data_IF_472244833831
#
_entry.id   IF_472244833831
#
_cell.length_a   1.000
_cell.length_b   1.000
_cell.length_c   1.000
_cell.angle_alpha   90.00
_cell.angle_beta   90.00
_cell.angle_gamma   90.00
#
_symmetry.space_group_name_H-M   'P 1'
#
loop_
_entity.id
_entity.type
_entity.pdbx_description
1 polymer ?
#
# COMPACT_ATOMS: atom_id res chain seq x y z
N UNK A 1 31.54 -30.43 -48.42
CA UNK A 1 30.77 -29.26 -48.29
C UNK A 1 29.99 -29.18 -47.09
N UNK A 2 29.64 -30.12 -45.89
CA UNK A 2 28.87 -30.08 -44.93
C UNK A 2 29.27 -29.19 -43.90
N UNK A 3 30.64 -30.05 -43.49
CA UNK A 3 31.32 -29.46 -42.29
C UNK A 3 31.61 -27.70 -42.10
N UNK A 4 31.51 -26.98 -43.41
CA UNK A 4 31.93 -25.56 -43.42
C UNK A 4 30.36 -24.64 -43.14
N UNK A 5 29.41 -25.11 -43.47
CA UNK A 5 28.06 -25.25 -42.97
C UNK A 5 27.26 -24.62 -41.81
N UNK A 6 28.26 -25.76 -40.99
CA UNK A 6 27.64 -26.15 -39.34
C UNK A 6 28.66 -25.04 -38.50
N UNK A 7 29.95 -24.21 -39.55
CA UNK A 7 30.76 -23.65 -38.28
C UNK A 7 30.04 -22.28 -38.70
N UNK A 8 29.78 -22.22 -39.28
CA UNK A 8 29.01 -20.22 -40.10
C UNK A 8 28.07 -20.09 -39.32
N UNK A 9 27.37 -21.41 -38.99
CA UNK A 9 26.04 -21.42 -37.39
C UNK A 9 26.22 -21.20 -36.59
N UNK A 10 27.64 -21.42 -35.67
CA UNK A 10 27.79 -21.08 -34.54
C UNK A 10 28.24 -20.24 -34.23
N UNK A 11 29.16 -19.12 -34.89
CA UNK A 11 29.71 -17.94 -35.42
C UNK A 11 27.95 -16.98 -35.39
N UNK A 12 27.20 -17.14 -36.34
CA UNK A 12 26.42 -16.23 -35.86
C UNK A 12 24.94 -15.94 -35.03
N UNK A 13 25.13 -17.16 -33.63
CA UNK A 13 24.68 -17.27 -32.47
C UNK A 13 25.32 -16.65 -31.34
N UNK A 14 26.21 -16.04 -31.38
CA UNK A 14 26.31 -14.96 -30.49
C UNK A 14 26.93 -13.64 -30.52
N UNK A 15 26.13 -13.00 -31.28
CA UNK A 15 26.18 -11.47 -31.88
C UNK A 15 24.33 -10.97 -31.51
N UNK A 16 23.00 -11.60 -30.51
CA UNK A 16 22.68 -11.33 -30.34
C UNK A 16 22.49 -10.16 -29.25
N UNK A 17 22.28 -8.39 -30.14
CA UNK A 17 22.02 -7.93 -28.70
C UNK A 17 21.05 -7.99 -27.76
N UNK A 18 21.68 -8.38 -26.55
CA UNK A 18 20.65 -8.97 -25.49
C UNK A 18 20.13 -7.59 -25.18
N UNK A 19 18.95 -6.88 -25.63
CA UNK A 19 18.02 -6.40 -25.39
C UNK A 19 17.67 -6.75 -23.95
N UNK A 20 17.80 -6.43 -22.77
CA UNK A 20 17.20 -6.32 -21.76
C UNK A 20 16.18 -5.31 -21.91
N UNK A 21 15.10 -5.19 -21.73
CA UNK A 21 14.35 -4.39 -21.41
C UNK A 21 14.44 -3.01 -20.65
N UNK A 22 15.14 -2.12 -21.57
CA UNK A 22 14.90 -0.73 -20.36
C UNK A 22 14.14 -0.62 -20.35
N UNK A 23 13.69 -0.57 -18.96
CA UNK A 23 12.44 0.53 -18.35
C UNK A 23 11.11 0.08 -18.60
N UNK A 24 10.67 -0.87 -18.55
CA UNK A 24 9.23 -0.97 -18.84
C UNK A 24 8.31 0.26 -18.09
N UNK A 25 7.70 1.24 -18.97
CA UNK A 25 7.46 2.76 -18.85
C UNK A 25 6.46 2.06 -18.06
N UNK A 26 5.96 2.28 -16.65
CA UNK A 26 4.96 1.53 -16.04
C UNK A 26 3.35 2.73 -16.34
N UNK A 27 3.68 3.59 -17.36
CA UNK A 27 2.64 4.55 -17.97
C UNK A 27 1.77 3.55 -18.71
N UNK A 28 0.70 2.47 -18.00
CA UNK A 28 -0.08 2.32 -19.14
C UNK A 28 -0.96 3.58 -19.62
N UNK A 29 -1.23 3.53 -20.95
CA UNK A 29 -1.82 4.95 -21.24
C UNK A 29 -3.74 4.90 -21.25
N UNK A 30 -4.12 5.86 -20.38
CA UNK A 30 -5.66 5.65 -19.91
C UNK A 30 -6.27 5.20 -21.46
N UNK A 31 -7.10 4.70 -20.94
CA UNK A 31 -7.79 4.18 -22.32
C UNK A 31 -8.55 5.36 -23.17
N UNK A 32 -8.66 5.55 -24.28
CA UNK A 32 -8.98 6.58 -25.41
C UNK A 32 -10.26 7.23 -24.50
N UNK A 33 -11.75 6.47 -24.21
CA UNK A 33 -12.52 6.60 -23.13
C UNK A 33 -12.74 7.47 -21.99
N UNK A 34 -11.64 7.71 -20.93
CA UNK A 34 -11.31 8.09 -19.99
C UNK A 34 -10.41 8.92 -20.09
N UNK A 35 -9.61 10.08 -21.21
CA UNK A 35 -8.82 10.60 -21.77
C UNK A 35 -9.08 11.93 -20.44
N UNK A 36 -10.44 12.54 -21.06
CA UNK A 36 -10.85 13.70 -20.50
C UNK A 36 -11.83 13.53 -19.51
N UNK A 37 -11.35 12.74 -18.18
CA UNK A 37 -11.54 12.56 -17.02
C UNK A 37 -10.56 12.41 -16.03
N UNK A 38 -11.17 14.19 -15.57
CA UNK A 38 -10.40 14.29 -14.21
C UNK A 38 -11.02 13.74 -13.10
N UNK A 39 -9.68 13.03 -11.99
CA UNK A 39 -10.34 12.47 -10.97
C UNK A 39 -10.67 13.67 -9.74
N UNK A 40 -11.12 13.31 -8.39
CA UNK A 40 -10.97 14.24 -7.41
C UNK A 40 -9.76 14.81 -7.02
N UNK A 41 -8.95 12.79 -6.24
CA UNK A 41 -7.73 13.69 -6.29
C UNK A 41 -6.70 14.70 -7.15
N UNK A 42 -6.98 14.54 -8.42
CA UNK A 42 -6.58 15.11 -9.59
C UNK A 42 -6.65 16.60 -9.18
N UNK A 43 -7.50 17.37 -8.71
CA UNK A 43 -8.23 18.64 -8.25
C UNK A 43 -7.86 18.96 -7.40
N UNK A 44 -6.81 18.47 -6.32
CA UNK A 44 -6.30 18.25 -5.27
C UNK A 44 -5.53 19.91 -4.47
N UNK A 45 -4.79 20.15 -6.19
CA UNK A 45 -3.53 21.03 -6.44
C UNK A 45 -4.20 22.38 -6.96
N UNK A 46 -5.70 22.11 -7.53
CA UNK A 46 -5.73 23.28 -8.42
C UNK A 46 -6.84 23.81 -7.52
N UNK A 47 -7.31 23.46 -6.67
CA UNK A 47 -8.60 23.69 -5.92
C UNK A 47 -8.54 23.89 -4.25
N UNK A 48 -9.13 25.24 -3.69
CA UNK A 48 -9.29 25.73 -2.23
C UNK A 48 -10.04 24.84 -1.51
N UNK A 49 -8.70 24.49 -0.67
CA UNK A 49 -9.62 24.01 0.93
C UNK A 49 -10.35 24.44 2.02
N UNK A 50 -11.65 24.71 1.58
CA UNK A 50 -12.70 25.44 2.82
C UNK A 50 -12.38 24.77 3.70
N UNK A 51 -12.79 25.20 4.48
CA UNK A 51 -13.64 24.83 6.14
C UNK A 51 -14.65 23.38 5.67
N UNK A 52 -15.98 24.26 5.12
CA UNK A 52 -17.17 23.34 5.04
C UNK A 52 -16.57 22.24 3.78
N UNK A 53 -15.92 22.51 3.00
CA UNK A 53 -15.49 21.61 1.74
C UNK A 53 -14.81 20.24 2.71
N UNK A 54 -13.49 20.79 3.81
CA UNK A 54 -13.01 20.02 3.87
C UNK A 54 -13.96 19.08 5.00
N UNK A 55 -15.01 19.68 6.05
CA UNK A 55 -16.04 18.89 6.72
C UNK A 55 -16.72 17.72 5.72
N UNK A 56 -17.90 18.47 4.77
CA UNK A 56 -18.27 17.01 3.95
C UNK A 56 -17.32 16.52 3.25
N UNK A 57 -16.07 16.70 2.78
CA UNK A 57 -15.85 15.71 2.18
C UNK A 57 -14.84 14.82 3.24
N UNK A 58 -14.18 15.43 4.60
CA UNK A 58 -14.33 13.85 5.64
C UNK A 58 -15.09 12.79 5.87
N UNK A 59 -16.28 13.87 6.20
CA UNK A 59 -17.46 13.36 6.52
C UNK A 59 -18.12 12.17 5.50
N UNK A 60 -17.86 12.30 4.22
CA UNK A 60 -18.36 11.41 2.88
C UNK A 60 -17.25 10.42 2.96
N UNK A 61 -15.76 11.19 2.90
CA UNK A 61 -14.90 9.78 3.10
C UNK A 61 -14.71 9.04 4.16
N UNK A 62 -15.50 9.14 5.21
CA UNK A 62 -15.19 8.34 6.39
C UNK A 62 -16.33 7.47 6.47
N UNK A 63 -17.89 8.14 6.05
CA UNK A 63 -18.73 6.46 6.39
C UNK A 63 -18.93 6.23 4.94
N UNK A 64 -18.39 6.45 3.73
CA UNK A 64 -18.87 6.21 2.69
C UNK A 64 -17.70 4.90 2.20
N UNK A 65 -16.29 5.15 2.54
CA UNK A 65 -15.64 4.49 2.15
C UNK A 65 -14.22 3.30 3.28
N UNK A 66 -13.89 4.11 4.59
CA UNK A 66 -13.48 4.30 5.49
C UNK A 66 -14.28 2.92 6.60
N UNK A 67 -15.49 3.04 6.59
CA UNK A 67 -16.34 2.76 7.63
C UNK A 67 -16.23 1.30 7.18
N UNK A 68 -16.82 1.18 5.63
CA UNK A 68 -17.58 0.07 4.83
C UNK A 68 -16.10 -0.94 5.06
N UNK A 69 -14.47 0.09 4.46
CA UNK A 69 -13.75 -1.13 4.53
C UNK A 69 -13.40 -1.76 5.29
N UNK A 70 -13.01 -1.05 6.72
CA UNK A 70 -12.36 -1.09 7.77
C UNK A 70 -13.53 -2.64 8.63
N UNK A 71 -15.25 -2.55 8.28
CA UNK A 71 -15.80 -3.06 8.78
C UNK A 71 -15.63 -4.59 7.81
N UNK A 72 -15.69 -4.17 6.50
CA UNK A 72 -15.10 -5.75 5.85
C UNK A 72 -13.58 -6.27 6.30
N UNK A 73 -12.72 -5.52 6.86
CA UNK A 73 -11.56 -6.01 7.29
C UNK A 73 -11.48 -6.63 8.35
N UNK A 74 -12.66 -6.26 9.39
CA UNK A 74 -12.74 -6.74 10.39
C UNK A 74 -13.81 -8.11 10.20
N UNK A 75 -14.63 -8.25 9.65
CA UNK A 75 -15.17 -9.70 9.34
C UNK A 75 -14.72 -10.78 8.86
N UNK A 76 -13.34 -10.61 8.10
CA UNK A 76 -12.47 -11.22 7.51
C UNK A 76 -11.83 -11.80 8.43
N UNK A 77 -11.22 -11.06 9.28
CA UNK A 77 -10.71 -11.40 10.27
C UNK A 77 -11.46 -12.62 11.60
N UNK A 78 -12.80 -12.29 11.98
CA UNK A 78 -13.89 -12.44 12.64
C UNK A 78 -14.30 -13.71 12.41
N UNK A 79 -14.35 -14.09 10.66
CA UNK A 79 -14.53 -14.91 10.04
C UNK A 79 -13.53 -16.15 10.30
N UNK A 80 -12.21 -15.44 10.32
CA UNK A 80 -11.25 -16.38 10.02
C UNK A 80 -10.94 -16.78 11.70
N UNK A 81 -11.21 -16.01 12.62
CA UNK A 81 -11.82 -16.43 14.03
C UNK A 81 -12.48 -17.44 14.43
N UNK A 82 -13.22 -17.47 14.09
CA UNK A 82 -14.52 -18.32 14.11
C UNK A 82 -14.01 -19.62 13.35
N UNK A 83 -13.28 -19.82 12.11
CA UNK A 83 -13.13 -21.05 10.93
C UNK A 83 -11.84 -21.55 12.44
N UNK A 84 -11.35 -21.27 13.48
CA UNK A 84 -10.15 -21.54 13.60
C UNK A 84 -10.29 -22.72 14.71
N UNK A 85 -9.84 -23.41 14.98
CA UNK A 85 -9.95 -25.06 15.55
C UNK A 85 -8.63 -24.93 16.54
N UNK A 86 -8.87 -24.61 17.43
CA UNK A 86 -7.70 -25.05 18.76
C UNK A 86 -7.03 -26.85 19.21
N UNK A 87 -6.51 -26.72 18.70
CA UNK A 87 -5.28 -27.90 19.27
C UNK A 87 -4.65 -27.51 21.00
N UNK A 88 -5.32 -28.12 21.12
CA UNK A 88 -4.82 -28.35 23.24
C UNK A 88 -3.87 -29.06 23.46
N UNK A 89 -3.28 -29.81 22.77
CA UNK A 89 -1.93 -30.67 22.68
C UNK A 89 -0.80 -29.73 22.39
N UNK A 90 -1.01 -28.35 21.68
CA UNK A 90 0.16 -27.31 21.87
C UNK A 90 -0.24 -26.23 22.85
N UNK A 91 1.13 -25.31 22.49
CA UNK A 91 1.17 -23.88 23.15
C UNK A 91 0.20 -23.28 22.04
N UNK A 92 -1.26 -22.58 22.80
CA UNK A 92 -2.30 -21.91 22.49
C UNK A 92 -1.26 -20.69 21.94
N UNK A 93 -1.57 -20.25 20.59
CA UNK A 93 -1.70 -18.79 20.45
C UNK A 93 -1.81 -17.83 20.75
N UNK A 94 -1.67 -16.31 20.94
CA UNK A 94 -1.79 -15.40 20.84
C UNK A 94 -3.06 -15.09 19.98
N UNK A 95 -3.00 -15.62 18.73
CA UNK A 95 -3.78 -14.80 17.57
C UNK A 95 -4.44 -15.75 17.71
N UNK A 96 -6.37 -16.09 17.39
CA UNK A 96 -6.83 -16.97 17.46
C UNK A 96 -7.03 -17.44 15.87
N UNK A 97 -6.48 -16.90 14.72
CA UNK A 97 -6.78 -17.35 13.87
C UNK A 97 -5.15 -17.12 12.93
N UNK A 98 -5.52 -18.25 11.46
CA UNK A 98 -3.99 -18.10 10.74
C UNK A 98 -4.31 -17.35 9.76
N UNK A 99 -3.15 -17.00 9.42
CA UNK A 99 -2.83 -15.84 7.72
C UNK A 99 -3.53 -16.76 6.83
N UNK A 100 -3.48 -17.65 6.19
CA UNK A 100 -3.89 -18.80 5.69
C UNK A 100 -5.45 -19.17 5.54
N UNK A 101 -6.14 -18.98 6.72
CA UNK A 101 -7.47 -18.84 6.39
C UNK A 101 -7.68 -17.69 6.00
N UNK A 102 -7.32 -16.02 6.74
CA UNK A 102 -7.48 -15.06 6.18
C UNK A 102 -7.46 -14.65 4.52
N UNK A 103 -6.07 -15.03 3.72
CA UNK A 103 -5.50 -15.18 3.03
C UNK A 103 -6.66 -16.04 1.86
N UNK A 104 -7.82 -16.95 2.12
CA UNK A 104 -8.54 -17.82 1.80
C UNK A 104 -9.75 -16.55 1.16
N UNK A 105 -9.52 -15.56 1.89
CA UNK A 105 -10.87 -14.66 1.79
C UNK A 105 -10.59 -13.64 1.04
N UNK A 106 -9.87 -13.93 -0.54
CA UNK A 106 -9.34 -13.12 -1.27
C UNK A 106 -10.39 -11.76 -1.95
N UNK A 107 -11.96 -12.42 -2.11
CA UNK A 107 -12.24 -11.63 -2.75
C UNK A 107 -13.07 -10.52 -1.86
N UNK A 108 -12.91 -10.49 0.04
CA UNK A 108 -13.63 -9.78 0.90
C UNK A 108 -12.16 -8.64 0.73
N UNK A 109 -10.91 -9.36 1.04
CA UNK A 109 -10.36 -8.37 1.09
C UNK A 109 -9.48 -7.27 -0.09
N UNK A 110 -10.17 -8.19 -1.99
CA UNK A 110 -9.93 -7.11 -2.66
C UNK A 110 -10.86 -6.10 -2.96
N UNK A 111 -12.06 -6.26 -1.95
CA UNK A 111 -13.10 -5.32 -1.84
C UNK A 111 -12.35 -4.57 -0.75
N UNK A 112 -11.49 -4.61 -0.03
CA UNK A 112 -11.44 -3.61 0.80
C UNK A 112 -10.63 -2.66 0.36
N UNK A 113 -9.38 -3.41 -0.66
CA UNK A 113 -8.70 -2.32 -1.31
C UNK A 113 -9.41 -2.01 -2.36
N UNK A 114 -10.09 -2.09 -3.30
CA UNK A 114 -10.76 -1.05 -4.05
C UNK A 114 -12.08 0.07 -3.43
N UNK A 115 -12.38 -0.73 -2.45
CA UNK A 115 -12.94 0.54 -1.71
C UNK A 115 -11.89 1.96 -1.17
N UNK A 116 -10.65 1.30 -0.56
CA UNK A 116 -9.92 2.19 -0.04
C UNK A 116 -9.27 3.27 -1.19
N UNK A 117 -9.22 2.86 -2.26
CA UNK A 117 -8.60 2.88 -3.59
C UNK A 117 -9.56 4.20 -4.79
N UNK A 118 -10.54 3.87 -4.26
CA UNK A 118 -12.14 4.43 -4.73
C UNK A 118 -11.75 5.47 -3.79
N UNK A 119 -11.53 5.65 -2.42
CA UNK A 119 -11.81 6.87 -1.88
C UNK A 119 -10.75 7.82 -2.29
N UNK A 120 -9.67 7.16 -2.08
CA UNK A 120 -8.69 7.88 -2.68
C UNK A 120 -8.34 8.67 -3.47
N UNK A 121 -8.82 8.21 -4.72
CA UNK A 121 -8.90 8.39 -5.75
C UNK A 121 -10.26 9.60 -6.20
N UNK A 122 -11.31 9.32 -5.71
CA UNK A 122 -12.75 10.27 -5.25
C UNK A 122 -12.37 11.66 -4.71
N UNK A 123 -11.82 11.46 -3.92
CA UNK A 123 -11.68 12.18 -2.74
C UNK A 123 -10.09 13.28 -2.86
N UNK A 124 -10.45 14.49 -2.45
CA UNK A 124 -9.20 15.58 -2.37
C UNK A 124 -8.61 14.52 -1.33
N UNK A 125 -6.26 14.79 -2.03
CA UNK A 125 -5.66 14.41 -0.93
C UNK A 125 -5.54 14.74 0.17
N UNK A 126 -5.68 16.31 0.57
CA UNK A 126 -5.76 16.90 2.14
C UNK A 126 -6.56 16.29 2.63
N UNK A 127 -7.46 15.36 2.35
CA UNK A 127 -8.47 15.11 3.80
C UNK A 127 -7.89 14.36 4.74
N UNK A 128 -8.53 13.82 5.90
CA UNK A 128 -8.16 13.18 6.84
C UNK A 128 -7.85 11.95 7.27
N UNK A 129 -8.74 11.20 6.50
CA UNK A 129 -8.89 10.15 6.23
C UNK A 129 -7.72 9.11 5.34
N UNK A 130 -6.98 10.03 4.66
CA UNK A 130 -6.05 9.32 3.64
C UNK A 130 -5.51 8.07 4.25
N UNK A 131 -4.50 8.91 5.29
CA UNK A 131 -3.76 7.93 5.95
C UNK A 131 -4.09 6.79 6.66
N UNK A 132 -5.60 6.97 7.07
CA UNK A 132 -6.15 5.82 7.56
C UNK A 132 -6.55 4.69 6.32
N UNK A 133 -6.82 5.46 5.58
CA UNK A 133 -6.88 4.61 4.29
C UNK A 133 -6.10 3.30 3.35
N UNK A 134 -4.40 4.31 3.68
CA UNK A 134 -3.37 3.58 3.10
C UNK A 134 -2.79 2.90 4.39
N UNK A 135 -3.13 2.87 5.44
CA UNK A 135 -3.37 1.91 6.55
C UNK A 135 -4.11 0.60 6.24
N UNK A 136 -5.14 0.91 6.05
CA UNK A 136 -5.95 -0.51 5.45
C UNK A 136 -5.77 -1.06 4.52
N UNK A 137 -5.35 -0.50 3.66
CA UNK A 137 -4.84 -1.39 2.26
C UNK A 137 -3.71 -1.80 2.91
N UNK A 138 -2.56 -1.29 3.49
CA UNK A 138 -1.31 -2.34 4.06
C UNK A 138 -2.08 -3.85 4.75
N UNK A 139 -2.75 -3.36 5.42
CA UNK A 139 -3.39 -4.42 6.68
C UNK A 139 -3.97 -5.59 5.67
N UNK A 140 -4.96 -4.97 4.77
CA UNK A 140 -5.51 -6.13 3.47
C UNK A 140 -4.12 -6.86 2.93
N UNK A 141 -3.23 -5.99 2.31
CA UNK A 141 -2.03 -6.94 1.64
C UNK A 141 -1.51 -8.07 2.55
N UNK A 142 -1.24 -7.41 3.51
CA UNK A 142 -0.97 -8.25 5.09
C UNK A 142 -1.67 -9.32 4.92
N UNK A 143 -2.77 -9.22 5.74
CA UNK A 143 -3.73 -10.43 5.12
C UNK A 143 -4.13 -11.26 4.18
N UNK A 144 -3.97 -10.71 2.95
CA UNK A 144 -3.66 -11.25 1.54
C UNK A 144 -2.46 -12.37 1.29
N UNK A 145 -1.30 -12.34 2.21
CA UNK A 145 0.06 -12.79 2.14
C UNK A 145 0.85 -12.58 1.16
N UNK A 146 0.50 -11.17 0.98
CA UNK A 146 1.06 -10.28 -0.21
C UNK A 146 2.35 -9.33 0.93
N UNK A 147 2.92 -9.70 0.97
CA UNK A 147 4.02 -8.93 2.22
C UNK A 147 4.88 -8.16 1.55
N UNK A 148 5.68 -8.00 -0.07
CA UNK A 148 5.96 -7.16 -0.48
C UNK A 148 4.95 -5.40 -0.43
N UNK A 149 3.66 -6.16 -1.08
CA UNK A 149 3.09 -4.99 -1.39
C UNK A 149 2.03 -4.26 -0.13
N UNK A 150 2.38 -5.33 1.16
CA UNK A 150 1.88 -5.04 2.42
C UNK A 150 3.14 -3.88 2.91
N UNK A 151 4.45 -4.24 2.58
CA UNK A 151 5.47 -3.47 3.12
C UNK A 151 5.71 -1.89 2.15
N UNK A 152 5.55 -2.19 0.89
CA UNK A 152 5.49 -0.96 0.27
C UNK A 152 4.40 0.15 0.99
N UNK A 153 3.30 -0.15 1.16
CA UNK A 153 2.22 0.48 1.55
C UNK A 153 2.52 1.37 2.87
N UNK A 154 2.58 0.53 3.58
CA UNK A 154 3.32 0.79 5.08
C UNK A 154 4.61 1.63 5.27
N UNK A 155 5.38 1.67 4.40
CA UNK A 155 6.73 2.44 3.89
C UNK A 155 6.52 3.53 3.21
N UNK A 156 5.56 3.50 2.74
CA UNK A 156 4.84 4.71 1.87
C UNK A 156 3.80 5.69 3.15
N UNK A 157 2.92 5.03 4.03
CA UNK A 157 2.82 5.39 4.90
C UNK A 157 3.55 6.36 6.01
N UNK A 158 4.41 5.63 6.19
CA UNK A 158 5.38 6.24 7.39
C UNK A 158 6.21 7.29 6.79
N UNK A 159 6.83 7.10 5.69
CA UNK A 159 7.22 8.08 4.79
C UNK A 159 6.40 9.86 4.80
N UNK A 160 5.45 9.00 4.14
CA UNK A 160 4.76 10.56 3.63
C UNK A 160 3.78 11.16 4.81
N UNK A 161 3.15 10.79 5.53
CA UNK A 161 2.37 10.82 6.77
C UNK A 161 3.03 11.25 8.22
N UNK A 162 4.71 10.94 8.10
CA UNK A 162 4.73 11.06 9.71
C UNK A 162 5.05 12.24 9.55
N UNK A 163 4.57 12.72 11.14
CA UNK A 163 4.73 13.83 11.71
C UNK A 163 5.89 15.18 11.14
N UNK A 164 5.82 15.64 10.30
CA UNK A 164 7.32 16.83 10.48
C UNK A 164 6.83 17.67 11.12
N UNK A 165 8.22 17.73 12.41
CA UNK A 165 7.89 19.57 12.78
C UNK A 165 8.63 20.51 11.74
N UNK A 166 8.44 21.29 11.64
CA UNK A 166 8.56 23.02 11.11
C UNK A 166 9.97 22.69 10.37
N UNK A 167 11.07 22.91 11.23
CA UNK A 167 12.57 22.64 11.37
C UNK A 167 12.93 20.97 9.91
N UNK A 168 12.16 20.04 9.81
CA UNK A 168 12.29 19.45 9.49
C UNK A 168 11.55 18.89 8.19
N UNK A 169 10.59 19.97 7.88
CA UNK A 169 9.94 20.07 6.55
C UNK A 169 10.96 20.04 5.39
N UNK A 170 11.14 18.91 4.65
CA UNK A 170 12.10 19.19 3.75
C UNK A 170 13.56 18.01 3.89
N UNK A 171 13.67 17.79 5.22
CA UNK A 171 15.01 16.58 5.34
C UNK A 171 14.53 15.06 5.46
N UNK A 172 14.98 14.32 4.79
CA UNK A 172 14.43 12.90 4.27
C UNK A 172 14.58 11.88 5.81
N UNK A 173 13.68 11.88 6.48
CA UNK A 173 13.94 10.72 7.81
C UNK A 173 14.69 9.66 7.55
N UNK A 174 15.46 8.84 7.35
CA UNK A 174 16.08 7.58 7.22
C UNK A 174 15.59 6.71 8.01
N UNK A 175 14.76 6.10 7.96
CA UNK A 175 13.81 4.84 9.08
C UNK A 175 14.91 3.33 8.77
N UNK A 176 15.61 3.35 9.73
CA UNK A 176 16.48 2.53 10.01
C UNK A 176 18.06 2.06 9.86
N UNK A 177 18.67 3.71 10.12
CA UNK A 177 19.64 3.97 9.87
C UNK A 177 19.38 4.55 11.99
N UNK A 178 20.85 3.88 13.31
CA UNK A 178 20.46 4.05 14.33
C UNK A 178 21.14 5.89 14.56
N UNK A 179 21.35 6.40 13.57
CA UNK A 179 21.69 7.72 13.66
C UNK A 179 20.98 8.98 13.04
N UNK A 180 20.35 9.63 13.72
CA UNK A 180 19.84 10.94 13.34
C UNK A 180 21.55 11.65 12.20
N UNK A 181 21.56 13.14 11.89
CA UNK A 181 22.08 14.08 11.84
C UNK A 181 22.80 14.58 13.47
N UNK A 182 22.36 14.34 14.33
CA UNK A 182 22.27 14.55 15.76
C UNK A 182 22.39 13.72 16.18
N UNK A 183 23.06 12.23 16.36
CA UNK A 183 23.84 11.22 16.41
C UNK A 183 22.74 10.20 17.66
N UNK A 184 21.33 10.72 17.75
CA UNK A 184 20.06 9.89 18.21
C UNK A 184 19.72 8.71 17.93
N UNK A 185 19.02 7.26 18.30
CA UNK A 185 18.60 6.31 17.65
C UNK A 185 17.28 7.09 17.22
N UNK A 186 16.59 6.84 15.86
CA UNK A 186 15.40 7.21 15.90
C UNK A 186 14.28 5.77 16.42
N UNK A 187 13.81 6.09 17.40
CA UNK A 187 13.10 5.71 18.02
C UNK A 187 11.32 5.79 17.38
N UNK A 188 11.34 4.77 16.50
CA UNK A 188 9.89 4.54 16.31
C UNK A 188 8.64 4.74 17.39
N UNK A 189 9.16 4.08 18.02
CA UNK A 189 7.94 4.07 19.24
C UNK A 189 7.99 5.55 20.30
N UNK A 190 6.91 5.78 20.76
CA UNK A 190 6.22 7.17 20.72
C UNK A 190 6.78 7.38 22.50
N UNK A 191 7.43 7.84 23.24
CA UNK A 191 7.80 7.48 24.85
C UNK A 191 6.65 7.31 25.45
N UNK A 192 6.77 6.46 26.29
CA UNK A 192 4.90 5.77 26.56
C UNK A 192 4.74 7.07 27.52
N UNK A 193 4.14 8.21 28.21
CA UNK A 193 4.01 8.94 29.09
C UNK A 193 3.22 8.37 30.53
N UNK A 194 4.46 8.32 31.53
CA UNK A 194 4.60 7.12 32.28
C UNK A 194 3.52 8.21 33.13
N UNK A 195 2.17 7.69 33.58
CA UNK A 195 0.90 7.92 34.66
C UNK A 195 1.37 7.22 35.97
#
# INVERSE_FOLDING_TARGET
MLTTLFTGLFCWGIFLPARGQKDATLDVPKPEQYSNRILGSDKTFTTKYTVPRRLFQGMTTHYNFFFNANVKLTEVVESAKQSFKEDYTELLPFYNYTLDATATQKTELDSVLQKCNAGILLHDLRNEWIDDMYFLMGQAYFFKKEFDSAYAAFQYLNYYFQPKTKKELGFKKYIGSNLNDEGNVYSVSTKEKTG
#
